data_IF_391465942448
#
_entry.id   IF_391465942448
#
_cell.length_a   1.000
_cell.length_b   1.000
_cell.length_c   1.000
_cell.angle_alpha   90.00
_cell.angle_beta   90.00
_cell.angle_gamma   90.00
#
_symmetry.space_group_name_H-M   'P 1'
#
loop_
_entity.id
_entity.type
_entity.pdbx_description
1 polymer ?
#
# COMPACT_ATOMS: atom_id res chain seq x y z
N UNK A 1 -39.42 2.11 16.75
CA UNK A 1 -38.01 1.06 16.42
C UNK A 1 -37.20 1.35 15.31
N UNK A 2 -38.04 1.72 13.70
CA UNK A 2 -37.01 2.00 12.42
C UNK A 2 -36.15 3.16 12.30
N UNK A 3 -36.81 4.14 13.03
CA UNK A 3 -36.43 6.00 13.67
C UNK A 3 -35.00 5.23 14.25
N UNK A 4 -34.98 4.65 15.24
CA UNK A 4 -33.75 3.99 16.46
C UNK A 4 -32.78 3.46 15.80
N UNK A 5 -32.69 2.92 14.65
CA UNK A 5 -32.16 1.62 13.53
C UNK A 5 -31.84 2.34 12.70
N UNK A 6 -32.38 2.96 12.28
CA UNK A 6 -31.83 4.12 11.32
C UNK A 6 -30.74 5.40 11.67
N UNK A 7 -31.49 5.90 12.95
CA UNK A 7 -30.17 6.52 13.28
C UNK A 7 -28.86 5.53 13.93
N UNK A 8 -28.81 4.63 14.27
CA UNK A 8 -27.73 3.66 14.58
C UNK A 8 -26.97 3.17 13.41
N UNK A 9 -27.48 2.86 12.25
CA UNK A 9 -26.92 2.49 11.29
C UNK A 9 -26.39 3.82 10.57
N UNK A 10 -27.32 5.66 11.06
CA UNK A 10 -26.14 6.33 10.10
C UNK A 10 -24.94 6.64 10.83
N UNK A 11 -24.96 6.45 12.58
CA UNK A 11 -23.75 6.49 13.93
C UNK A 11 -22.70 5.51 13.27
N UNK A 12 -22.97 4.41 13.06
CA UNK A 12 -21.92 3.27 12.46
C UNK A 12 -21.02 3.54 10.78
N UNK A 13 -21.88 4.13 9.94
CA UNK A 13 -21.70 4.43 8.83
C UNK A 13 -20.77 5.77 9.04
N UNK A 14 -20.98 6.81 9.80
CA UNK A 14 -20.18 7.75 9.95
C UNK A 14 -18.88 7.61 10.81
N UNK A 15 -18.77 6.55 12.01
CA UNK A 15 -17.52 6.13 12.80
C UNK A 15 -17.02 5.02 11.87
N UNK A 16 -17.39 4.70 10.38
CA UNK A 16 -16.87 3.84 9.83
C UNK A 16 -15.82 4.65 8.36
N UNK A 17 -16.80 4.96 7.94
CA UNK A 17 -16.01 6.32 7.25
C UNK A 17 -14.59 7.25 8.11
N UNK A 18 -15.14 7.42 9.14
CA UNK A 18 -13.94 8.41 9.93
C UNK A 18 -12.71 7.37 10.37
N UNK A 19 -12.60 6.44 10.53
CA UNK A 19 -11.58 5.37 10.46
C UNK A 19 -11.03 5.17 9.53
N UNK A 20 -12.00 4.83 8.47
CA UNK A 20 -11.62 4.68 6.69
C UNK A 20 -10.31 5.79 6.63
N UNK A 21 -10.70 7.09 6.62
CA UNK A 21 -10.10 8.64 6.45
C UNK A 21 -8.97 8.24 7.31
N UNK A 22 -9.23 7.83 8.37
CA UNK A 22 -7.79 7.95 9.66
C UNK A 22 -6.86 7.42 9.29
N UNK A 23 -7.14 5.78 8.86
CA UNK A 23 -6.21 4.94 8.03
C UNK A 23 -5.16 5.64 7.02
N UNK A 24 -5.78 5.78 6.21
CA UNK A 24 -5.56 6.64 4.74
C UNK A 24 -4.53 7.61 5.39
N UNK A 25 -4.71 8.54 6.00
CA UNK A 25 -3.98 9.67 6.93
C UNK A 25 -3.20 8.99 7.53
N UNK A 26 -2.68 8.13 8.33
CA UNK A 26 -1.93 7.40 8.97
C UNK A 26 -0.98 6.86 8.08
N UNK A 27 -1.12 6.10 6.83
CA UNK A 27 -0.29 5.65 6.27
C UNK A 27 0.39 6.67 5.54
N UNK A 28 0.06 7.71 5.00
CA UNK A 28 0.87 8.71 4.54
C UNK A 28 1.88 9.22 5.59
N UNK A 29 1.48 9.07 7.00
CA UNK A 29 2.25 10.15 7.59
C UNK A 29 3.25 9.04 8.08
N UNK A 30 3.15 7.62 8.01
CA UNK A 30 3.82 6.55 8.33
C UNK A 30 4.92 6.79 7.00
N UNK A 31 4.48 6.86 5.99
CA UNK A 31 5.70 6.73 4.51
C UNK A 31 5.79 7.89 4.61
N UNK A 32 5.72 9.73 4.74
CA UNK A 32 6.33 10.63 5.14
C UNK A 32 7.72 10.36 6.71
N UNK A 33 7.22 9.84 7.55
CA UNK A 33 8.46 9.55 8.47
C UNK A 33 9.44 9.07 8.05
N UNK A 34 9.05 7.67 7.84
CA UNK A 34 10.77 6.83 6.83
C UNK A 34 11.26 7.66 6.40
N UNK A 35 10.82 8.63 5.24
CA UNK A 35 11.90 9.29 4.49
C UNK A 35 12.12 10.71 5.62
N UNK A 36 11.96 11.15 6.50
CA UNK A 36 11.92 12.16 6.94
C UNK A 36 13.11 11.49 8.33
N UNK A 37 13.41 10.31 8.30
CA UNK A 37 14.38 9.62 9.39
C UNK A 37 15.51 9.03 8.80
N UNK A 38 15.22 9.46 7.10
CA UNK A 38 16.41 9.74 6.41
C UNK A 38 16.84 8.14 5.61
N UNK A 39 15.82 7.09 5.54
CA UNK A 39 15.88 5.96 4.65
C UNK A 39 15.88 6.39 3.37
N UNK A 40 16.36 5.48 2.65
CA UNK A 40 16.78 5.65 1.45
C UNK A 40 15.40 5.52 0.79
N UNK A 41 14.74 6.15 -0.26
CA UNK A 41 13.46 5.99 -0.96
C UNK A 41 13.46 4.72 -1.81
N UNK A 42 14.39 4.44 -2.72
CA UNK A 42 14.52 3.04 -3.28
C UNK A 42 14.64 1.65 -2.47
N UNK A 43 15.40 2.02 -1.03
CA UNK A 43 14.80 0.70 0.24
C UNK A 43 13.69 0.59 0.32
N UNK A 44 12.92 1.95 0.98
CA UNK A 44 11.55 1.68 1.17
C UNK A 44 10.50 1.30 0.61
N UNK A 45 10.70 2.00 -0.79
CA UNK A 45 9.80 0.82 -1.75
C UNK A 45 9.73 -0.56 -2.15
N UNK A 46 11.50 -0.78 -2.14
CA UNK A 46 11.60 -2.53 -2.60
C UNK A 46 10.75 -3.11 -1.39
N UNK A 47 11.50 -2.72 0.26
CA UNK A 47 10.38 -3.01 1.51
C UNK A 47 8.95 -3.55 1.35
N UNK A 48 8.56 -2.04 0.77
CA UNK A 48 6.99 -2.20 0.77
C UNK A 48 6.23 -3.00 -0.43
N UNK A 49 7.36 -3.01 -1.29
CA UNK A 49 6.53 -3.83 -2.54
C UNK A 49 6.65 -5.50 -1.80
N UNK A 50 7.94 -5.57 -1.31
CA UNK A 50 8.38 -7.27 -0.76
C UNK A 50 7.07 -7.61 0.35
N UNK A 51 6.80 -6.69 1.30
CA UNK A 51 5.80 -7.35 2.26
C UNK A 51 4.05 -7.27 1.34
N UNK A 52 3.97 -6.63 0.38
CA UNK A 52 2.58 -6.65 -0.37
C UNK A 52 2.90 -8.24 -0.95
N UNK A 53 3.80 -8.64 -1.78
CA UNK A 53 4.10 -9.43 -2.21
C UNK A 53 4.03 -11.07 -1.51
N UNK A 54 4.66 -10.61 -0.35
CA UNK A 54 4.52 -11.81 0.73
C UNK A 54 3.21 -12.27 1.24
N UNK A 55 2.13 -10.96 1.40
CA UNK A 55 0.97 -11.26 1.81
C UNK A 55 -0.20 -11.33 0.58
N UNK A 56 0.77 -11.44 -0.44
CA UNK A 56 -0.39 -12.05 -1.60
C UNK A 56 -1.53 -10.66 -2.36
N UNK A 57 -1.09 -9.89 -1.62
CA UNK A 57 -1.72 -8.90 -2.01
C UNK A 57 -1.66 -8.20 -3.28
N UNK A 58 -2.38 -7.75 -4.25
CA UNK A 58 -2.27 -7.47 -5.98
C UNK A 58 -1.47 -5.97 -5.68
N UNK A 59 -0.74 -5.82 -6.59
CA UNK A 59 0.01 -4.71 -6.70
C UNK A 59 -0.25 -3.83 -6.86
N UNK A 60 -1.28 -4.24 -8.26
CA UNK A 60 -2.12 -3.26 -9.48
C UNK A 60 -3.78 -4.02 -8.62
N UNK A 61 -4.71 -2.87 -8.47
CA UNK A 61 -6.15 -3.01 -8.16
C UNK A 61 -7.18 -2.25 -8.39
N UNK A 62 -8.12 -2.33 -9.43
CA UNK A 62 -8.93 -1.06 -10.38
C UNK A 62 -9.50 -0.60 -9.70
N UNK A 63 -9.84 0.80 -9.79
CA UNK A 63 -10.27 1.62 -8.40
C UNK A 63 -11.43 1.79 -7.74
N UNK A 64 -11.82 0.73 -9.03
CA UNK A 64 -13.36 0.33 -7.86
C UNK A 64 -13.26 -0.74 -6.65
N UNK A 65 -11.98 -1.52 -6.51
CA UNK A 65 -11.61 -2.51 -6.04
C UNK A 65 -10.81 -1.73 -4.67
N UNK A 66 -10.22 -0.39 -5.00
CA UNK A 66 -8.90 0.44 -4.32
C UNK A 66 -10.79 1.00 -3.46
N UNK A 67 -11.43 1.41 -3.42
CA UNK A 67 -12.36 2.15 -2.92
C UNK A 67 -12.98 1.57 -1.77
N UNK A 68 -12.73 -0.13 -1.33
CA UNK A 68 -13.56 -0.57 -0.95
C UNK A 68 -12.39 -0.91 -0.15
N UNK A 69 -11.19 -0.82 0.31
CA UNK A 69 -9.30 -0.92 0.74
C UNK A 69 -9.45 -0.04 1.87
N UNK A 70 -9.04 -0.10 3.08
CA UNK A 70 -9.33 0.57 4.04
C UNK A 70 -7.55 1.40 4.19
N UNK A 71 -6.52 0.74 3.60
CA UNK A 71 -5.72 1.26 2.92
C UNK A 71 -5.55 1.83 1.23
N UNK A 72 -4.62 2.86 1.15
CA UNK A 72 -4.19 3.35 0.06
C UNK A 72 -3.68 1.83 -0.28
N UNK A 73 -3.67 2.16 -2.17
CA UNK A 73 -2.98 1.00 -2.85
C UNK A 73 -1.52 1.14 -2.52
N UNK A 74 -0.70 -0.04 -2.77
CA UNK A 74 0.71 -0.22 -2.85
C UNK A 74 1.15 0.63 -3.41
N UNK A 75 1.08 0.38 -5.33
CA UNK A 75 1.10 1.43 -6.15
C UNK A 75 1.20 3.11 -5.78
N UNK A 76 -0.17 2.80 -5.29
CA UNK A 76 -0.22 4.63 -4.92
C UNK A 76 0.59 5.69 -3.43
N UNK A 77 0.75 4.74 -3.02
CA UNK A 77 2.13 5.03 -2.20
C UNK A 77 3.36 4.56 -2.69
N UNK A 78 3.77 3.86 -3.36
CA UNK A 78 5.04 3.75 -3.81
C UNK A 78 5.33 4.73 -5.19
N UNK A 79 3.84 5.33 -5.59
CA UNK A 79 4.31 6.26 -6.43
C UNK A 79 4.52 7.92 -5.89
N UNK A 80 3.96 8.39 -4.89
CA UNK A 80 3.83 9.29 -3.63
C UNK A 80 5.24 8.69 -3.64
N UNK A 81 6.05 8.12 -2.79
CA UNK A 81 7.37 8.17 -2.39
C UNK A 81 8.00 8.45 -3.72
N UNK A 82 7.92 7.66 -4.89
CA UNK A 82 8.64 8.20 -5.74
C UNK A 82 8.77 9.74 -6.36
N UNK A 83 7.93 10.44 -6.49
CA UNK A 83 7.50 11.36 -6.90
C UNK A 83 8.11 12.42 -5.99
N UNK A 84 7.88 12.24 -4.45
CA UNK A 84 8.43 12.99 -3.62
C UNK A 84 9.53 13.12 -3.63
N UNK A 85 10.44 12.47 -3.55
CA UNK A 85 11.77 11.96 -3.55
C UNK A 85 13.06 11.68 -4.92
N UNK A 86 12.33 12.02 -5.69
CA UNK A 86 13.00 12.32 -7.28
C UNK A 86 12.86 10.47 -7.74
N UNK A 87 12.49 9.60 -7.47
CA UNK A 87 12.44 8.32 -8.07
C UNK A 87 11.62 8.43 -9.21
N UNK A 88 12.49 8.04 -10.70
CA UNK A 88 11.48 8.15 -11.95
C UNK A 88 10.15 7.18 -12.02
N UNK A 89 9.07 7.18 -12.59
CA UNK A 89 8.18 6.06 -13.02
C UNK A 89 8.81 4.49 -13.46
N UNK A 90 9.74 4.98 -14.41
CA UNK A 90 10.52 3.96 -15.40
C UNK A 90 11.36 2.92 -14.06
N UNK A 91 12.35 3.83 -12.76
CA UNK A 91 13.28 3.14 -12.31
C UNK A 91 12.16 2.46 -10.79
N UNK A 92 10.98 3.17 -11.01
CA UNK A 92 10.15 2.30 -9.76
C UNK A 92 9.64 1.31 -10.15
N UNK A 93 9.32 1.37 -11.70
CA UNK A 93 8.72 -0.11 -12.22
C UNK A 93 9.63 -1.14 -12.13
N UNK A 94 11.36 -0.68 -12.77
CA UNK A 94 12.12 -2.04 -12.56
C UNK A 94 12.50 -2.02 -10.83
N UNK A 95 12.45 -1.64 -9.97
CA UNK A 95 12.59 -1.92 -8.30
C UNK A 95 11.43 -3.07 -8.27
N UNK A 96 9.86 -2.76 -9.22
CA UNK A 96 8.79 -3.74 -8.18
C UNK A 96 9.17 -4.84 -9.29
N UNK A 97 9.29 -4.59 -10.56
CA UNK A 97 9.63 -6.36 -11.57
C UNK A 97 11.16 -7.33 -10.52
N UNK A 98 12.12 -6.43 -10.12
CA UNK A 98 13.13 -6.58 -9.69
C UNK A 98 13.15 -7.78 -8.13
N UNK A 99 12.07 -6.96 -7.89
CA UNK A 99 11.10 -7.70 -5.60
C UNK A 99 10.46 -8.78 -6.74
N UNK A 100 9.75 -8.95 -7.39
CA UNK A 100 8.87 -9.88 -8.10
C UNK A 100 9.69 -11.14 -8.03
N UNK A 101 11.05 -10.80 -9.35
CA UNK A 101 11.77 -11.93 -9.96
C UNK A 101 12.53 -12.50 -8.71
N UNK A 102 12.71 -11.59 -7.90
CA UNK A 102 13.87 -12.16 -6.30
C UNK A 102 12.93 -13.02 -6.09
N UNK A 103 11.24 -12.96 -5.54
CA UNK A 103 10.40 -14.10 -5.11
C UNK A 103 10.19 -14.99 -5.61
N UNK A 104 10.04 -14.82 -7.03
CA UNK A 104 10.18 -15.86 -7.28
C UNK A 104 11.06 -16.78 -7.68
N UNK A 105 12.28 -16.91 -7.43
CA UNK A 105 13.84 -17.41 -7.61
C UNK A 105 13.62 -17.89 -6.59
N UNK A 106 13.36 -17.20 -5.33
CA UNK A 106 13.19 -17.59 -3.84
C UNK A 106 12.71 -18.61 -3.85
N UNK A 107 11.37 -18.86 -4.43
CA UNK A 107 10.32 -19.30 -4.00
C UNK A 107 10.18 -20.85 -4.98
N UNK A 108 10.66 -20.94 -6.03
CA UNK A 108 10.84 -21.99 -6.89
C UNK A 108 12.51 -22.36 -7.69
N UNK A 109 13.48 -21.45 -6.87
CA UNK A 109 14.56 -21.84 -7.54
C UNK A 109 15.68 -22.63 -6.60
N UNK A 110 15.14 -23.30 -5.36
CA UNK A 110 15.68 -24.11 -5.02
C UNK A 110 14.75 -25.52 -4.98
N UNK A 111 15.54 -25.69 -6.52
CA UNK A 111 15.40 -27.12 -7.27
C UNK A 111 16.27 -27.68 -7.69
N UNK A 112 17.34 -27.05 -7.53
CA UNK A 112 18.79 -27.82 -7.98
C UNK A 112 20.41 -27.53 -7.49
N UNK A 113 20.29 -27.96 -6.35
CA UNK A 113 21.37 -28.28 -5.31
C UNK A 113 21.57 -29.11 -4.74
#
# INVERSE_FOLDING_TARGET
>A
MLVIIMFYITLFILWFLTLYFLMRVFERKADAFVLKIGINPEVYIRALVKLNVLNLIPIEVSRVQEAFQTHPTVIKRLRKVAVKYGVNEERLKEIVDNVVKELYEDKYGDGSK
#
